data_IF_644796722884
#
_entry.id   IF_644796722884
#
_cell.length_a   1.000
_cell.length_b   1.000
_cell.length_c   1.000
_cell.angle_alpha   90.00
_cell.angle_beta   90.00
_cell.angle_gamma   90.00
#
_symmetry.space_group_name_H-M   'P 1'
#
loop_
_entity.id
_entity.type
_entity.pdbx_description
1 polymer ?
#
# COMPACT_ATOMS: atom_id res chain seq x y z
N UNK A 1 3.42 -11.33 17.76
CA UNK A 1 4.13 -10.45 17.69
C UNK A 1 5.37 -10.67 15.92
N UNK A 2 5.50 -11.86 15.97
CA UNK A 2 6.48 -12.09 14.35
C UNK A 2 5.27 -12.18 13.41
N UNK A 3 3.99 -12.97 13.25
CA UNK A 3 2.99 -12.82 12.29
C UNK A 3 2.96 -11.45 11.84
N UNK A 4 2.29 -10.47 12.79
CA UNK A 4 2.01 -8.90 12.68
C UNK A 4 3.41 -8.97 11.68
N UNK A 5 4.18 -8.74 12.22
CA UNK A 5 4.94 -8.46 11.03
C UNK A 5 5.68 -9.12 9.79
N UNK A 6 5.29 -10.15 10.10
CA UNK A 6 5.61 -10.98 8.46
C UNK A 6 4.27 -10.52 7.63
N UNK A 7 2.95 -10.04 8.33
CA UNK A 7 1.95 -9.85 7.49
C UNK A 7 2.32 -8.29 6.98
N UNK A 8 3.13 -7.37 7.69
CA UNK A 8 3.24 -6.01 7.63
C UNK A 8 4.31 -5.78 6.63
N UNK A 9 5.25 -6.93 6.52
CA UNK A 9 6.26 -7.08 5.12
C UNK A 9 5.33 -7.45 3.90
N UNK A 10 4.70 -8.52 3.85
CA UNK A 10 4.70 -9.79 2.85
C UNK A 10 3.13 -8.65 2.19
N UNK A 11 2.13 -8.22 3.15
CA UNK A 11 0.66 -7.56 2.22
C UNK A 11 0.96 -6.34 1.81
N UNK A 12 1.87 -5.32 1.90
CA UNK A 12 2.24 -4.59 0.79
C UNK A 12 3.07 -4.50 -0.27
N UNK A 13 3.38 -5.95 0.08
CA UNK A 13 4.41 -5.98 -1.26
C UNK A 13 3.57 -5.99 -2.60
N UNK A 14 3.65 -4.98 -3.71
CA UNK A 14 2.89 -4.94 -4.98
C UNK A 14 3.43 -5.75 -5.43
N UNK A 15 2.09 -7.21 -6.10
CA UNK A 15 2.70 -8.08 -6.77
C UNK A 15 2.13 -7.89 -8.28
N UNK A 16 2.41 -6.51 -8.90
CA UNK A 16 2.17 -6.20 -10.12
C UNK A 16 3.24 -4.73 -10.34
N UNK A 17 3.09 -4.32 -11.62
CA UNK A 17 4.20 -3.37 -12.12
C UNK A 17 3.31 -2.16 -12.33
N UNK A 18 2.16 -2.41 -12.52
CA UNK A 18 1.12 -1.31 -13.07
C UNK A 18 1.49 -0.32 -11.99
N UNK A 19 1.90 -0.07 -11.02
CA UNK A 19 1.69 1.23 -10.04
C UNK A 19 3.31 2.10 -10.75
N UNK A 20 4.08 1.05 -10.99
CA UNK A 20 5.50 1.49 -11.31
C UNK A 20 5.18 2.50 -13.08
N UNK A 21 4.80 1.49 -14.07
CA UNK A 21 3.99 2.11 -15.07
C UNK A 21 3.07 3.20 -14.81
N UNK A 22 2.24 3.73 -14.50
CA UNK A 22 1.56 4.78 -14.07
C UNK A 22 2.25 5.91 -13.83
N UNK A 23 3.35 5.51 -13.01
CA UNK A 23 4.16 6.83 -12.72
C UNK A 23 5.29 6.87 -13.51
N UNK A 24 5.78 6.32 -14.61
CA UNK A 24 6.89 6.54 -16.01
C UNK A 24 5.57 7.18 -16.94
N UNK A 25 4.27 6.29 -17.10
CA UNK A 25 3.65 7.24 -18.36
C UNK A 25 3.16 8.41 -17.65
N UNK A 26 3.12 8.86 -16.28
CA UNK A 26 2.84 10.22 -15.40
C UNK A 26 3.67 10.95 -16.13
N UNK A 27 4.96 10.64 -15.95
CA UNK A 27 6.30 11.84 -16.19
C UNK A 27 6.81 12.07 -17.65
N UNK A 28 5.91 11.29 -18.64
CA UNK A 28 6.24 11.16 -20.27
C UNK A 28 6.14 12.60 -20.33
N UNK A 29 4.66 13.46 -19.61
CA UNK A 29 4.80 14.49 -20.52
C UNK A 29 5.48 15.58 -19.91
N UNK A 30 6.29 15.52 -18.81
CA UNK A 30 7.30 16.85 -18.09
C UNK A 30 8.36 16.63 -18.51
N UNK A 31 8.78 15.07 -19.11
CA UNK A 31 10.26 14.44 -19.41
C UNK A 31 10.11 14.71 -20.75
N UNK A 32 9.62 14.39 -21.76
CA UNK A 32 9.75 13.80 -22.92
C UNK A 32 8.86 15.00 -23.96
N UNK A 33 7.66 15.19 -23.74
CA UNK A 33 6.74 15.84 -24.64
C UNK A 33 6.95 17.23 -24.08
N UNK A 34 7.11 18.04 -23.07
CA UNK A 34 7.43 19.61 -22.92
C UNK A 34 8.66 20.25 -23.08
N UNK A 35 9.57 18.94 -23.76
CA UNK A 35 11.15 19.31 -23.85
C UNK A 35 11.88 19.97 -23.06
N UNK A 36 11.48 19.59 -21.56
CA UNK A 36 12.21 19.92 -20.34
C UNK A 36 13.56 19.65 -20.06
N UNK A 37 14.32 18.54 -21.16
CA UNK A 37 15.55 18.20 -20.76
C UNK A 37 16.12 17.66 -19.62
N UNK A 38 15.16 17.49 -18.64
CA UNK A 38 15.59 16.80 -17.20
C UNK A 38 16.41 15.45 -17.58
N UNK A 39 17.43 15.50 -16.79
CA UNK A 39 18.47 14.54 -16.72
C UNK A 39 17.47 13.27 -16.06
N UNK A 40 17.81 12.25 -16.15
CA UNK A 40 17.80 11.08 -15.57
C UNK A 40 17.25 11.28 -13.92
N UNK A 41 18.58 11.48 -13.67
CA UNK A 41 18.71 11.96 -12.13
C UNK A 41 17.83 12.80 -11.72
N UNK A 42 17.12 13.75 -12.07
CA UNK A 42 16.46 15.03 -12.10
C UNK A 42 14.92 14.64 -11.79
N UNK A 43 14.65 13.57 -12.66
CA UNK A 43 13.69 12.88 -13.00
C UNK A 43 13.37 11.92 -11.70
N UNK A 44 14.13 11.10 -11.75
CA UNK A 44 14.41 10.10 -10.55
C UNK A 44 13.90 10.68 -8.98
N UNK A 45 14.31 11.98 -8.93
CA UNK A 45 14.76 12.57 -7.82
C UNK A 45 13.33 13.34 -7.50
N UNK A 46 12.41 14.00 -8.41
CA UNK A 46 10.79 14.54 -8.96
C UNK A 46 10.41 13.67 -8.55
N UNK A 47 10.20 12.23 -9.19
CA UNK A 47 9.27 11.02 -8.59
C UNK A 47 9.71 10.44 -7.02
N UNK A 48 10.69 10.64 -6.75
CA UNK A 48 10.24 10.22 -5.32
C UNK A 48 10.37 11.13 -4.20
N UNK A 49 10.07 12.92 -4.62
CA UNK A 49 9.55 13.63 -4.22
C UNK A 49 8.29 13.62 -4.04
N UNK A 50 7.66 13.91 -5.57
CA UNK A 50 5.90 13.65 -5.96
C UNK A 50 5.51 12.22 -5.20
N UNK A 51 5.99 10.93 -5.21
CA UNK A 51 5.36 9.64 -4.17
C UNK A 51 5.49 10.41 -2.64
N UNK A 52 6.99 10.84 -1.85
CA UNK A 52 6.63 10.87 -0.55
C UNK A 52 5.28 12.15 -0.55
N UNK A 53 5.04 13.02 -0.99
CA UNK A 53 3.94 14.20 -1.04
C UNK A 53 2.50 12.98 -1.27
N UNK A 54 3.05 12.27 -1.79
CA UNK A 54 1.25 11.26 -2.22
C UNK A 54 0.94 10.56 -0.89
N UNK A 55 2.29 9.65 -0.84
CA UNK A 55 2.05 9.15 0.50
C UNK A 55 2.12 9.49 2.09
N UNK A 56 2.43 10.41 2.11
CA UNK A 56 2.13 11.86 3.48
C UNK A 56 0.48 11.34 3.41
N UNK A 57 -0.57 11.36 2.17
CA UNK A 57 -1.63 11.24 2.30
C UNK A 57 -1.86 9.70 2.51
N UNK A 58 -1.55 8.72 2.89
CA UNK A 58 -1.68 7.28 2.81
C UNK A 58 -0.97 7.04 4.11
N UNK A 59 -1.85 7.87 5.52
CA UNK A 59 -1.58 7.15 6.91
C UNK A 59 -2.26 5.90 7.04
N UNK A 60 -1.40 4.91 7.20
CA UNK A 60 -1.66 3.51 7.18
C UNK A 60 -2.12 3.25 8.98
N UNK A 61 -1.58 4.55 9.56
CA UNK A 61 -1.83 4.46 11.34
C UNK A 61 -3.36 5.33 11.85
N UNK A 62 -3.89 6.01 10.69
CA UNK A 62 -4.53 6.42 10.90
C UNK A 62 -5.76 5.74 11.82
N UNK A 63 -6.22 5.43 12.01
CA UNK A 63 -7.53 4.38 12.55
C UNK A 63 -7.94 2.95 12.18
N UNK A 64 -7.28 2.63 10.89
CA UNK A 64 -8.04 1.64 10.09
C UNK A 64 -7.44 0.37 10.35
N UNK A 65 -6.54 0.14 11.87
CA UNK A 65 -6.06 -0.89 12.08
C UNK A 65 -7.45 -1.25 13.22
N UNK A 66 -8.04 -2.37 12.83
CA UNK A 66 -9.13 -2.80 13.75
C UNK A 66 -8.26 -3.24 14.94
N UNK A 67 -9.33 -2.78 15.67
CA UNK A 67 -9.12 -3.17 16.81
C UNK A 67 -9.09 -4.45 17.74
N UNK A 68 -8.02 -5.26 18.63
CA UNK A 68 -8.81 -6.35 19.12
C UNK A 68 -10.14 -6.95 19.31
N UNK A 69 -10.52 -5.65 19.62
CA UNK A 69 -11.92 -5.76 20.37
C UNK A 69 -13.24 -6.00 18.79
N UNK A 70 -12.86 -5.48 17.35
CA UNK A 70 -13.48 -5.64 15.90
C UNK A 70 -12.98 -6.98 15.45
N UNK A 71 -12.02 -7.23 15.64
CA UNK A 71 -11.23 -8.92 15.18
C UNK A 71 -12.14 -10.07 16.02
N UNK A 72 -12.66 -9.67 17.76
CA UNK A 72 -12.94 -10.63 18.24
C UNK A 72 -15.29 -10.84 17.79
N UNK A 73 -15.27 -9.84 16.99
CA UNK A 73 -16.74 -10.60 16.73
C UNK A 73 -16.57 -11.14 15.66
N UNK A 74 -16.23 -12.64 15.97
CA UNK A 74 -16.81 -13.70 14.96
C UNK A 74 -18.50 -13.76 16.03
N UNK A 75 -18.90 -13.23 14.88
CA UNK A 75 -20.93 -13.57 15.11
C UNK A 75 -21.27 -14.99 14.80
N UNK A 76 -20.75 -15.82 15.45
CA UNK A 76 -20.62 -16.86 15.13
C UNK A 76 -21.22 -18.01 16.59
N UNK A 77 -22.44 -18.14 16.56
CA UNK A 77 -22.51 -19.13 17.45
C UNK A 77 -22.60 -19.69 18.11
N UNK A 78 -21.79 -19.81 19.49
CA UNK A 78 -21.46 -21.09 20.18
C UNK A 78 -21.20 -22.80 19.44
N UNK A 79 -22.82 -22.93 19.52
CA UNK A 79 -23.67 -24.24 19.11
C UNK A 79 -22.89 -24.38 17.42
N UNK A 80 -22.38 -23.29 16.67
CA UNK A 80 -22.26 -24.07 15.28
C UNK A 80 -20.88 -24.45 15.07
N UNK A 81 -20.05 -23.68 16.40
CA UNK A 81 -18.34 -24.05 16.96
C UNK A 81 -18.34 -25.62 17.37
N UNK A 82 -19.30 -26.03 18.20
CA UNK A 82 -19.84 -27.47 19.11
C UNK A 82 -20.34 -28.81 18.09
N UNK A 83 -20.70 -27.65 16.78
CA UNK A 83 -21.31 -28.84 15.72
C UNK A 83 -20.27 -29.11 14.87
N UNK A 84 -18.91 -27.92 14.59
CA UNK A 84 -18.29 -28.67 13.37
C UNK A 84 -16.94 -29.21 14.45
N UNK A 85 -16.99 -28.99 16.04
CA UNK A 85 -15.43 -29.67 16.41
C UNK A 85 -15.88 -31.39 17.10
N UNK A 86 -17.50 -31.86 16.44
CA UNK A 86 -18.43 -32.63 16.78
C UNK A 86 -18.01 -33.84 15.64
#
# INVERSE_FOLDING_TARGET
PLLYAAAMDVLPMQASSVPCERVFSSSKETDTLRRSQLSLETMEMFQVLKFQYHSGRLDFNNKWIASEAELSVADISLELVDEMLA
#
